data_IF_794552397359
#
_entry.id   IF_794552397359
#
_cell.length_a   1.000
_cell.length_b   1.000
_cell.length_c   1.000
_cell.angle_alpha   90.00
_cell.angle_beta   90.00
_cell.angle_gamma   90.00
#
_symmetry.space_group_name_H-M   'P 1'
#
loop_
_entity.id
_entity.type
_entity.pdbx_description
1 polymer ?
#
# COMPACT_ATOMS: atom_id res chain seq x y z
N UNK A 1 -48.37 1.27 9.97
CA UNK A 1 -46.94 2.41 9.86
C UNK A 1 -45.81 1.58 10.42
N UNK A 2 -44.89 1.57 9.53
CA UNK A 2 -43.41 0.79 9.67
C UNK A 2 -42.46 1.93 9.61
N UNK A 3 -41.89 1.97 10.71
CA UNK A 3 -40.95 2.96 10.82
C UNK A 3 -39.53 2.57 10.05
N UNK A 4 -38.94 3.39 8.97
CA UNK A 4 -37.94 2.30 8.55
C UNK A 4 -37.42 3.73 8.45
N UNK A 5 -35.84 3.47 9.17
CA UNK A 5 -35.34 4.47 10.18
C UNK A 5 -34.03 4.07 10.94
N UNK A 6 -33.32 2.87 10.85
CA UNK A 6 -32.22 2.45 11.39
C UNK A 6 -30.86 3.78 11.39
N UNK A 7 -30.80 4.48 12.16
CA UNK A 7 -30.08 5.22 13.15
C UNK A 7 -28.86 5.56 11.91
N UNK A 8 -28.27 6.15 11.34
CA UNK A 8 -27.18 6.53 10.60
C UNK A 8 -26.00 7.13 12.13
N UNK A 9 -25.31 6.74 12.76
CA UNK A 9 -24.18 6.94 13.49
C UNK A 9 -23.42 7.87 12.75
N UNK A 10 -23.70 9.19 13.01
CA UNK A 10 -22.18 10.23 12.80
C UNK A 10 -20.48 9.16 12.83
N UNK A 11 -20.24 8.77 11.97
CA UNK A 11 -18.63 8.82 11.47
C UNK A 11 -18.24 10.05 11.77
N UNK A 12 -17.92 10.67 12.94
CA UNK A 12 -16.98 11.75 12.50
C UNK A 12 -15.83 11.24 12.25
N UNK A 13 -15.42 11.15 10.71
CA UNK A 13 -14.50 11.22 9.96
C UNK A 13 -14.08 12.57 10.06
N UNK A 14 -13.70 12.83 11.01
CA UNK A 14 -12.65 13.66 10.59
C UNK A 14 -11.30 13.71 9.74
N UNK A 15 -11.05 14.43 8.80
CA UNK A 15 -10.20 14.06 7.58
C UNK A 15 -8.74 13.48 8.13
N UNK A 16 -8.77 12.39 8.05
CA UNK A 16 -7.68 11.79 8.66
C UNK A 16 -6.23 12.21 7.40
N UNK A 17 -5.62 13.80 8.23
CA UNK A 17 -4.76 14.38 7.40
C UNK A 17 -3.45 13.20 6.56
N UNK A 18 -3.51 13.06 5.41
CA UNK A 18 -2.69 12.07 4.52
C UNK A 18 -1.56 12.09 5.17
N UNK A 19 -0.51 11.25 5.69
CA UNK A 19 0.72 10.82 5.97
C UNK A 19 1.51 11.53 4.46
N UNK A 20 2.43 12.41 4.98
CA UNK A 20 3.37 13.19 3.80
C UNK A 20 4.73 11.77 3.19
N UNK A 21 5.25 12.58 2.58
CA UNK A 21 6.31 11.46 1.61
C UNK A 21 6.96 11.21 2.49
N UNK A 22 7.89 12.27 3.19
CA UNK A 22 8.83 11.82 4.29
C UNK A 22 8.33 11.12 5.05
N UNK A 23 7.02 11.20 6.26
CA UNK A 23 6.40 10.48 6.97
C UNK A 23 6.82 8.96 6.47
N UNK A 24 6.32 8.77 5.41
CA UNK A 24 6.22 7.71 4.74
C UNK A 24 7.56 6.93 4.35
N UNK A 25 8.31 7.29 3.58
CA UNK A 25 9.56 6.88 2.93
C UNK A 25 10.83 7.58 3.54
N UNK A 26 10.37 8.39 4.84
CA UNK A 26 12.06 8.85 5.67
C UNK A 26 12.34 10.36 4.88
N UNK A 27 13.00 10.87 5.91
CA UNK A 27 13.26 12.42 5.42
C UNK A 27 14.92 12.27 4.46
N UNK A 28 15.78 11.42 4.11
CA UNK A 28 16.99 11.20 3.70
C UNK A 28 16.70 10.40 2.69
N UNK A 29 16.62 11.21 1.03
CA UNK A 29 17.07 10.26 0.02
C UNK A 29 18.26 9.51 -0.45
N UNK A 30 18.39 8.39 -0.85
CA UNK A 30 19.34 7.65 -0.80
C UNK A 30 20.68 8.84 -1.65
N UNK A 31 22.27 9.01 -1.31
CA UNK A 31 22.86 9.66 -2.51
C UNK A 31 23.51 8.87 -3.85
N UNK A 32 22.58 7.97 -3.94
CA UNK A 32 23.16 7.11 -5.21
C UNK A 32 21.68 7.09 -6.17
N UNK A 33 21.54 7.54 -7.52
CA UNK A 33 20.84 7.08 -7.98
C UNK A 33 20.25 5.67 -8.18
N UNK A 34 19.44 5.62 -8.65
CA UNK A 34 18.79 4.49 -9.41
C UNK A 34 18.99 3.35 -9.74
N UNK A 35 20.08 3.98 -10.92
CA UNK A 35 21.05 3.61 -12.10
C UNK A 35 22.15 3.22 -11.63
N UNK A 36 23.07 4.24 -10.83
CA UNK A 36 23.96 3.78 -9.81
C UNK A 36 24.13 2.82 -8.86
N UNK A 37 22.78 2.80 -8.37
CA UNK A 37 22.95 1.00 -7.28
C UNK A 37 23.16 -0.16 -7.52
N UNK A 38 23.74 -1.15 -7.04
CA UNK A 38 24.57 -2.29 -7.36
C UNK A 38 22.82 -3.27 -8.03
N UNK A 39 23.52 -4.39 -7.86
CA UNK A 39 22.45 -5.30 -8.76
C UNK A 39 21.04 -6.11 -7.53
N UNK A 40 20.06 -5.38 -8.33
CA UNK A 40 19.16 -5.39 -7.32
C UNK A 40 18.51 -6.65 -7.78
N UNK A 41 18.37 -7.38 -5.68
CA UNK A 41 17.66 -8.76 -5.52
C UNK A 41 17.40 -9.43 -6.75
N UNK A 42 18.46 -11.03 -6.61
CA UNK A 42 18.16 -11.74 -7.90
C UNK A 42 16.94 -12.10 -8.04
N UNK A 43 16.71 -12.54 -9.60
CA UNK A 43 15.00 -13.04 -9.58
C UNK A 43 14.53 -13.41 -9.41
N UNK A 44 15.50 -14.84 -9.31
CA UNK A 44 14.18 -15.64 -7.94
C UNK A 44 13.68 -15.46 -6.79
N UNK A 45 13.90 -14.19 -6.11
CA UNK A 45 13.79 -13.62 -4.76
C UNK A 45 12.52 -12.91 -5.39
N UNK A 46 12.28 -12.63 -6.81
CA UNK A 46 11.41 -11.53 -6.88
C UNK A 46 10.21 -12.74 -7.38
N UNK A 47 10.42 -13.83 -7.88
CA UNK A 47 9.48 -14.15 -8.26
C UNK A 47 9.12 -15.45 -6.64
N UNK A 48 9.52 -15.44 -6.14
CA UNK A 48 8.88 -16.01 -4.63
C UNK A 48 8.46 -15.62 -3.88
N UNK A 49 8.72 -13.81 -3.73
CA UNK A 49 8.12 -12.70 -2.81
C UNK A 49 6.88 -12.30 -4.17
N UNK A 50 6.62 -12.64 -5.41
CA UNK A 50 5.25 -12.58 -6.23
C UNK A 50 4.65 -13.54 -5.93
N UNK A 51 4.50 -14.61 -5.67
CA UNK A 51 4.01 -16.47 -5.22
C UNK A 51 3.30 -15.91 -4.02
N UNK A 52 3.91 -15.67 -3.27
CA UNK A 52 3.58 -15.72 -1.53
C UNK A 52 2.72 -14.04 -1.31
N UNK A 53 2.81 -13.35 -2.26
CA UNK A 53 1.83 -11.99 -2.13
C UNK A 53 0.90 -11.93 -3.26
N UNK A 54 0.89 -12.54 -4.12
CA UNK A 54 -0.38 -12.63 -5.40
C UNK A 54 -1.65 -12.84 -5.04
N UNK A 55 -2.43 -11.69 -5.36
CA UNK A 55 -3.59 -11.42 -4.45
C UNK A 55 -4.79 -13.30 -4.83
N UNK A 56 -6.05 -13.65 -4.08
CA UNK A 56 -6.21 -14.77 -4.43
C UNK A 56 -7.10 -14.87 -5.91
N UNK A 57 -7.45 -14.12 -6.67
CA UNK A 57 -7.78 -13.76 -8.26
C UNK A 57 -6.72 -13.54 -9.52
N UNK A 58 -5.45 -13.99 -9.11
CA UNK A 58 -4.07 -13.42 -9.68
C UNK A 58 -4.24 -14.65 -11.29
N UNK A 59 -4.85 -15.57 -10.90
CA UNK A 59 -5.29 -16.62 -11.71
C UNK A 59 -6.33 -17.02 -12.76
N UNK A 60 -7.26 -15.75 -12.55
CA UNK A 60 -8.77 -15.61 -13.23
C UNK A 60 -8.77 -15.28 -14.89
N UNK A 61 -7.94 -15.55 -15.69
CA UNK A 61 -7.73 -15.13 -17.21
C UNK A 61 -8.21 -16.24 -17.91
#
# INVERSE_FOLDING_TARGET
>A
MVDDGRVTRPHDQQPRKRPTVEEVFGEVLPDTTSDERGPRAPERERDDWYRENRPPHHEDR
#
